data_IF_169971765367
#
_entry.id   IF_169971765367
#
_cell.length_a   1.000
_cell.length_b   1.000
_cell.length_c   1.000
_cell.angle_alpha   90.00
_cell.angle_beta   90.00
_cell.angle_gamma   90.00
#
_symmetry.space_group_name_H-M   'P 1'
#
loop_
_entity.id
_entity.type
_entity.pdbx_description
1 polymer ?
#
# COMPACT_ATOMS: atom_id res chain seq x y z
N UNK A 1 -50.77 14.85 -6.04
CA UNK A 1 -50.74 14.57 -4.78
C UNK A 1 -50.80 15.38 -3.77
N UNK A 2 -51.48 15.25 -2.55
CA UNK A 2 -51.26 16.43 -1.33
C UNK A 2 -49.77 16.30 -0.42
N UNK A 3 -49.02 17.49 -0.41
CA UNK A 3 -47.66 17.28 0.28
C UNK A 3 -47.74 16.36 1.24
N UNK A 4 -49.05 16.40 1.82
CA UNK A 4 -49.10 15.64 3.37
C UNK A 4 -48.79 13.99 3.73
N UNK A 5 -49.79 14.02 2.35
CA UNK A 5 -49.81 12.17 1.47
C UNK A 5 -48.08 11.77 1.01
N UNK A 6 -47.56 12.30 0.66
CA UNK A 6 -46.34 12.44 0.27
C UNK A 6 -44.69 12.44 1.43
N UNK A 7 -45.21 13.10 2.10
CA UNK A 7 -44.91 13.22 3.76
C UNK A 7 -44.78 11.90 4.34
N UNK A 8 -45.92 11.18 4.77
CA UNK A 8 -46.44 10.08 5.23
C UNK A 8 -46.18 9.00 4.21
N UNK A 9 -45.56 8.97 3.38
CA UNK A 9 -45.52 7.54 1.88
C UNK A 9 -44.06 6.95 2.51
N UNK A 10 -43.20 7.78 3.39
CA UNK A 10 -41.84 6.66 3.59
C UNK A 10 -40.70 7.19 2.32
N UNK A 11 -41.25 7.76 1.69
CA UNK A 11 -40.49 7.67 0.12
C UNK A 11 -39.26 8.61 0.16
N UNK A 12 -39.47 9.54 1.41
CA UNK A 12 -38.66 10.46 2.10
C UNK A 12 -37.45 10.23 3.15
N UNK A 13 -37.74 9.21 3.90
CA UNK A 13 -36.93 7.87 4.70
C UNK A 13 -36.03 7.14 3.59
N UNK A 14 -37.03 6.60 2.62
CA UNK A 14 -36.14 5.47 1.70
C UNK A 14 -35.34 6.53 0.59
N UNK A 15 -35.41 7.68 0.52
CA UNK A 15 -34.65 8.65 -0.19
C UNK A 15 -33.26 9.27 0.51
N UNK A 16 -33.43 9.58 1.96
CA UNK A 16 -32.61 9.57 2.60
C UNK A 16 -31.34 9.09 3.18
N UNK A 17 -32.01 7.39 3.00
CA UNK A 17 -31.19 6.07 3.07
C UNK A 17 -30.37 6.19 1.98
N UNK A 18 -30.71 6.49 0.68
CA UNK A 18 -30.36 6.16 -0.46
C UNK A 18 -30.46 4.82 -1.23
N UNK A 19 -31.96 4.24 -0.49
CA UNK A 19 -32.37 2.87 -1.11
C UNK A 19 -33.39 2.80 -2.01
N UNK A 20 -34.09 4.45 -2.24
CA UNK A 20 -34.60 4.52 -3.51
C UNK A 20 -34.16 4.13 -5.21
N UNK A 21 -34.84 4.14 -6.09
CA UNK A 21 -34.60 3.48 -7.51
C UNK A 21 -34.31 5.37 -8.16
N UNK A 22 -33.47 5.27 -9.03
CA UNK A 22 -33.23 6.47 -9.94
C UNK A 22 -34.24 7.20 -10.42
N UNK A 23 -35.57 6.74 -10.63
CA UNK A 23 -36.70 7.44 -11.08
C UNK A 23 -37.37 8.13 -10.36
N UNK A 24 -37.71 7.60 -8.46
CA UNK A 24 -37.99 8.09 -7.60
C UNK A 24 -37.19 8.92 -7.08
N UNK A 25 -35.87 8.97 -7.57
CA UNK A 25 -34.92 9.67 -6.90
C UNK A 25 -34.95 11.47 -7.48
N UNK A 26 -35.35 11.47 -8.97
CA UNK A 26 -35.46 12.47 -9.60
C UNK A 26 -37.08 13.20 -9.85
N UNK A 27 -37.90 12.20 -9.13
CA UNK A 27 -39.07 12.33 -8.40
C UNK A 27 -39.09 13.58 -6.80
N UNK A 28 -38.53 12.84 -5.98
CA UNK A 28 -38.28 13.56 -4.60
C UNK A 28 -37.69 15.18 -5.01
N UNK A 29 -36.35 15.17 -6.14
CA UNK A 29 -35.74 16.29 -6.08
C UNK A 29 -36.48 17.12 -7.15
N UNK A 30 -37.49 16.75 -7.51
CA UNK A 30 -38.53 17.55 -8.09
C UNK A 30 -39.54 17.90 -7.52
N UNK A 31 -39.91 17.36 -6.57
CA UNK A 31 -41.12 17.83 -5.17
C UNK A 31 -40.49 18.53 -4.45
N UNK A 32 -39.29 18.52 -3.67
CA UNK A 32 -38.12 19.45 -3.04
C UNK A 32 -38.24 20.57 -3.96
N UNK A 33 -37.65 20.60 -5.17
CA UNK A 33 -37.65 22.18 -6.12
C UNK A 33 -38.70 22.85 -5.68
N UNK A 34 -40.44 21.89 -5.86
CA UNK A 34 -41.79 22.46 -5.72
C UNK A 34 -42.34 23.00 -4.68
N UNK A 35 -41.76 22.41 -3.81
CA UNK A 35 -42.37 23.24 -2.73
C UNK A 35 -41.70 22.53 -1.27
N UNK A 36 -41.19 23.72 -0.98
CA UNK A 36 -39.90 24.03 0.24
C UNK A 36 -40.59 23.58 1.51
N UNK A 37 -42.24 23.09 1.66
CA UNK A 37 -42.67 22.07 3.04
C UNK A 37 -41.55 21.09 2.48
N UNK A 38 -41.57 20.23 1.94
CA UNK A 38 -40.61 18.88 1.69
C UNK A 38 -39.53 18.81 1.92
N UNK A 39 -38.90 19.93 1.35
CA UNK A 39 -37.12 20.06 1.91
C UNK A 39 -37.05 20.27 3.67
N UNK A 40 -38.39 21.33 4.00
CA UNK A 40 -38.23 21.74 5.38
C UNK A 40 -38.55 20.26 6.57
N UNK A 41 -39.33 19.27 5.92
CA UNK A 41 -39.07 17.47 6.28
C UNK A 41 -37.62 17.17 6.17
N UNK A 42 -37.46 17.32 5.03
CA UNK A 42 -36.34 16.34 4.61
C UNK A 42 -35.24 17.15 5.67
N UNK A 43 -34.72 18.15 5.96
CA UNK A 43 -33.52 18.85 6.78
C UNK A 43 -33.64 18.16 8.71
N UNK A 44 -35.07 18.49 8.60
CA UNK A 44 -35.25 17.45 10.21
C UNK A 44 -35.45 16.36 10.11
N UNK A 45 -35.14 15.35 9.20
CA UNK A 45 -35.34 14.04 9.09
C UNK A 45 -33.73 13.73 9.17
N UNK A 46 -32.75 14.11 8.17
CA UNK A 46 -31.82 14.14 8.75
C UNK A 46 -30.80 14.47 9.79
N UNK A 47 -31.25 15.69 10.26
CA UNK A 47 -30.53 15.48 11.72
C UNK A 47 -31.45 15.45 12.58
N UNK A 48 -32.37 14.12 12.71
CA UNK A 48 -32.50 12.87 13.37
C UNK A 48 -31.52 11.94 13.21
N UNK A 49 -31.87 11.66 12.09
CA UNK A 49 -31.22 9.82 11.28
C UNK A 49 -29.51 10.19 11.96
N UNK A 50 -28.70 11.45 11.85
CA UNK A 50 -27.94 11.69 12.25
C UNK A 50 -27.29 11.71 13.87
N UNK A 51 -28.48 12.23 14.98
CA UNK A 51 -28.57 12.17 15.86
C UNK A 51 -28.46 10.77 16.33
N UNK A 52 -29.49 10.03 15.85
CA UNK A 52 -29.30 8.39 16.24
C UNK A 52 -28.48 7.60 15.51
N UNK A 53 -27.44 8.10 14.53
CA UNK A 53 -26.51 7.29 14.08
C UNK A 53 -25.28 7.53 14.67
N UNK A 54 -25.29 8.58 15.23
CA UNK A 54 -24.21 9.26 16.34
C UNK A 54 -24.40 8.49 17.33
N UNK A 55 -24.96 8.22 17.88
CA UNK A 55 -25.57 7.30 19.38
C UNK A 55 -25.00 6.31 19.37
N UNK A 56 -25.03 5.33 18.18
CA UNK A 56 -24.41 4.27 18.12
C UNK A 56 -22.87 4.00 16.92
N UNK A 57 -22.31 5.32 17.13
CA UNK A 57 -21.51 5.36 16.18
C UNK A 57 -19.76 4.88 16.97
N UNK A 58 -18.99 4.00 16.19
CA UNK A 58 -18.07 3.28 16.64
C UNK A 58 -16.85 4.44 16.06
N UNK A 59 -15.85 4.50 16.96
CA UNK A 59 -15.07 5.39 16.58
C UNK A 59 -14.33 4.68 15.59
N UNK A 60 -13.46 5.50 14.80
CA UNK A 60 -13.00 5.04 13.76
C UNK A 60 -11.53 4.80 13.78
N UNK A 61 -10.35 3.88 13.86
CA UNK A 61 -8.80 3.91 13.88
C UNK A 61 -8.12 4.91 13.97
N UNK A 62 -7.03 5.40 15.06
CA UNK A 62 -6.47 6.46 14.99
C UNK A 62 -6.19 6.75 13.94
N UNK A 63 -5.16 5.74 13.24
CA UNK A 63 -4.50 5.41 12.18
C UNK A 63 -5.25 6.21 10.94
N UNK A 64 -6.07 5.97 10.49
CA UNK A 64 -7.34 6.47 9.32
C UNK A 64 -7.34 8.04 9.40
N UNK A 65 -6.95 8.98 10.20
CA UNK A 65 -7.27 10.26 10.09
C UNK A 65 -5.87 10.67 9.86
N UNK A 66 -5.16 10.29 9.68
CA UNK A 66 -3.41 10.58 9.34
C UNK A 66 -3.88 10.12 7.82
N UNK A 67 -3.62 8.85 8.04
CA UNK A 67 -4.21 8.52 6.20
C UNK A 67 -4.93 9.01 5.41
N UNK A 68 -5.64 9.72 5.94
CA UNK A 68 -6.87 10.80 4.74
C UNK A 68 -6.19 12.22 4.71
N UNK A 69 -5.39 12.32 5.48
CA UNK A 69 -4.38 14.06 5.47
C UNK A 69 -4.04 13.81 4.53
N UNK A 70 -2.99 12.83 4.70
CA UNK A 70 -1.69 12.73 3.67
C UNK A 70 -2.54 12.64 2.60
N UNK A 71 -3.38 11.54 1.84
CA UNK A 71 -4.21 11.95 1.03
C UNK A 71 -4.72 13.05 -0.05
N UNK A 72 -5.11 14.00 1.22
CA UNK A 72 -5.97 14.80 0.78
C UNK A 72 -5.34 16.43 -0.06
N UNK A 73 -3.84 16.11 1.13
CA UNK A 73 -2.50 16.86 0.55
C UNK A 73 -1.64 16.50 -0.89
N UNK A 74 -1.81 15.30 -0.91
CA UNK A 74 -1.01 14.77 -1.85
C UNK A 74 -1.64 14.66 -3.39
N UNK A 75 -2.67 14.45 -3.56
CA UNK A 75 -4.11 14.53 -4.39
C UNK A 75 -4.64 15.29 -5.35
N UNK A 76 -4.32 16.05 -6.34
CA UNK A 76 -5.31 16.97 -6.96
C UNK A 76 -6.80 15.76 -7.04
N UNK A 77 -7.42 16.59 -6.38
CA UNK A 77 -8.86 16.37 -6.58
C UNK A 77 -9.43 16.11 -7.81
N UNK A 78 -9.32 14.78 -8.35
CA UNK A 78 -10.15 14.31 -9.53
C UNK A 78 -11.22 14.30 -9.22
N UNK A 79 -12.54 14.83 -10.15
CA UNK A 79 -13.89 14.23 -9.86
C UNK A 79 -14.01 12.80 -9.91
N UNK A 80 -14.54 12.00 -9.23
CA UNK A 80 -14.90 10.91 -8.80
C UNK A 80 -16.09 10.75 -10.20
N UNK A 81 -15.30 9.64 -10.68
CA UNK A 81 -15.28 9.05 -12.55
C UNK A 81 -15.90 7.53 -11.64
N UNK A 82 -17.28 7.29 -11.64
CA UNK A 82 -18.35 6.65 -11.02
C UNK A 82 -17.69 5.30 -11.70
N UNK A 83 -17.13 4.65 -11.56
CA UNK A 83 -16.95 2.99 -12.09
C UNK A 83 -17.88 2.50 -11.77
N UNK A 84 -18.42 1.59 -12.71
CA UNK A 84 -19.36 0.57 -13.03
C UNK A 84 -21.11 0.65 -13.65
N UNK A 85 -20.98 0.65 -14.69
CA UNK A 85 -21.82 0.34 -15.02
C UNK A 85 -21.73 -1.71 -15.24
N UNK A 86 -21.91 -2.27 -14.36
CA UNK A 86 -21.72 -3.69 -14.32
C UNK A 86 -23.02 -4.25 -16.05
N UNK A 87 -22.89 -4.27 -16.98
CA UNK A 87 -23.46 -5.38 -17.71
C UNK A 87 -23.05 -6.62 -16.90
N UNK A 88 -24.11 -7.32 -16.51
CA UNK A 88 -24.40 -8.36 -15.95
C UNK A 88 -24.47 -9.38 -17.12
N UNK A 89 -23.18 -10.34 -17.03
CA UNK A 89 -23.17 -11.12 -18.25
C UNK A 89 -23.97 -12.17 -17.17
N UNK A 90 -24.76 -13.16 -17.74
CA UNK A 90 -25.67 -14.46 -17.10
C UNK A 90 -24.36 -15.19 -17.48
N UNK A 91 -23.75 -16.08 -16.43
CA UNK A 91 -22.63 -16.76 -17.03
C UNK A 91 -23.21 -18.42 -16.58
N UNK A 92 -23.84 -19.11 -17.23
CA UNK A 92 -24.93 -20.47 -17.06
C UNK A 92 -23.94 -21.18 -16.44
N UNK A 93 -23.58 -20.97 -15.05
CA UNK A 93 -22.64 -21.88 -14.28
C UNK A 93 -23.89 -21.98 -13.17
N UNK A 94 -24.16 -23.81 -12.41
CA UNK A 94 -25.05 -23.82 -11.50
C UNK A 94 -24.35 -23.25 -10.10
N UNK A 95 -25.26 -22.74 -9.46
CA UNK A 95 -25.17 -21.99 -8.68
C UNK A 95 -25.36 -23.26 -6.98
N UNK A 96 -23.83 -23.33 -6.81
CA UNK A 96 -23.16 -23.56 -5.72
C UNK A 96 -23.06 -22.51 -4.84
N UNK A 97 -23.94 -22.29 -4.21
CA UNK A 97 -23.84 -21.96 -2.38
C UNK A 97 -22.26 -20.50 -2.34
N UNK A 98 -22.81 -19.26 -3.04
CA UNK A 98 -21.93 -17.95 -2.46
C UNK A 98 -22.80 -16.82 -1.67
N UNK A 99 -22.49 -17.52 -0.44
CA UNK A 99 -22.53 -16.41 0.60
C UNK A 99 -21.55 -15.01 0.52
N UNK A 100 -22.54 -14.01 0.17
CA UNK A 100 -22.33 -12.88 -0.50
C UNK A 100 -21.51 -11.87 0.30
N UNK A 101 -20.17 -12.60 0.62
CA UNK A 101 -18.90 -11.72 1.31
C UNK A 101 -17.65 -11.59 -0.18
N UNK A 102 -17.73 -9.99 -0.14
CA UNK A 102 -16.85 -9.44 -0.96
C UNK A 102 -15.66 -10.10 -0.56
N UNK A 103 -14.44 -11.11 -1.66
CA UNK A 103 -13.25 -11.52 -1.24
C UNK A 103 -12.62 -9.87 -1.15
N UNK A 104 -12.54 -9.24 -0.12
CA UNK A 104 -11.45 -8.13 -0.47
C UNK A 104 -9.94 -9.23 0.14
N UNK A 105 -9.40 -9.47 -1.18
CA UNK A 105 -8.34 -9.81 -1.81
C UNK A 105 -7.36 -8.96 -1.29
N UNK A 106 -7.03 -8.95 0.48
CA UNK A 106 -5.64 -8.15 1.14
C UNK A 106 -4.57 -8.23 0.22
N UNK A 107 -4.63 -8.57 -1.16
CA UNK A 107 -3.40 -8.10 -2.07
C UNK A 107 -2.58 -6.99 -1.57
N UNK A 108 -1.70 -6.89 -0.44
CA UNK A 108 -0.25 -6.11 0.22
C UNK A 108 0.84 -6.64 1.13
N UNK A 109 1.01 -7.87 0.59
CA UNK A 109 3.08 -8.59 1.13
C UNK A 109 3.24 -8.38 -0.33
N UNK A 110 3.47 -7.19 -0.78
CA UNK A 110 4.74 -6.40 -1.58
C UNK A 110 5.17 -5.95 -0.96
N UNK A 111 6.55 -6.62 -0.77
CA UNK A 111 7.57 -6.36 -0.20
C UNK A 111 8.22 -5.34 -1.03
N UNK A 112 7.90 -3.65 -1.30
CA UNK A 112 8.66 -2.48 -1.96
C UNK A 112 10.03 -2.56 -1.84
N UNK A 113 10.87 -3.35 -2.32
CA UNK A 113 12.53 -3.74 -2.03
C UNK A 113 12.52 -2.12 -3.02
N UNK A 114 13.47 -1.03 -2.05
CA UNK A 114 13.66 0.35 -2.35
C UNK A 114 14.30 0.51 -3.71
N UNK A 115 14.61 1.50 -4.63
CA UNK A 115 15.12 1.37 -5.90
C UNK A 115 16.46 1.14 -6.06
N UNK A 116 17.14 1.10 -4.94
CA UNK A 116 18.69 0.82 -4.87
C UNK A 116 18.88 -0.76 -4.48
N UNK A 117 18.09 -1.78 -3.78
CA UNK A 117 18.26 -2.96 -4.09
C UNK A 117 19.12 -3.68 -5.24
N UNK A 118 18.72 -3.30 -6.39
CA UNK A 118 19.22 -4.51 -7.52
C UNK A 118 20.95 -3.83 -7.70
N UNK A 119 21.51 -2.51 -7.63
CA UNK A 119 22.83 -2.11 -7.60
C UNK A 119 23.69 -2.64 -6.15
N UNK A 120 22.60 -3.15 -5.46
CA UNK A 120 23.62 -3.56 -4.06
C UNK A 120 24.68 -5.42 -4.35
N UNK A 121 23.51 -5.76 -4.81
CA UNK A 121 23.77 -6.93 -5.17
C UNK A 121 25.05 -7.10 -6.32
N UNK A 122 25.08 -5.96 -7.23
CA UNK A 122 26.09 -5.50 -8.03
C UNK A 122 27.27 -5.44 -7.11
N UNK A 123 27.88 -4.30 -6.74
CA UNK A 123 28.27 -3.91 -6.02
C UNK A 123 29.18 -4.98 -4.64
N UNK A 124 28.11 -5.90 -4.10
CA UNK A 124 28.70 -7.00 -3.15
C UNK A 124 29.73 -8.08 -4.19
N UNK A 125 29.01 -8.42 -5.45
CA UNK A 125 30.04 -9.16 -6.30
C UNK A 125 31.07 -8.59 -6.73
N UNK A 126 30.97 -7.15 -7.04
CA UNK A 126 32.42 -6.84 -7.79
C UNK A 126 33.12 -6.98 -6.52
N UNK A 127 32.44 -6.53 -5.12
CA UNK A 127 33.80 -6.42 -4.09
C UNK A 127 34.59 -7.44 -3.62
N UNK A 128 33.67 -8.67 -3.73
CA UNK A 128 34.25 -9.79 -3.78
C UNK A 128 35.43 -10.47 -4.77
N UNK A 129 35.35 -9.83 -5.56
CA UNK A 129 36.38 -10.18 -7.13
C UNK A 129 37.67 -9.13 -6.18
N UNK A 130 37.40 -8.00 -6.32
CA UNK A 130 38.55 -7.33 -5.99
C UNK A 130 38.92 -7.42 -4.50
N UNK A 131 38.09 -8.23 -3.34
CA UNK A 131 39.36 -8.65 -2.04
C UNK A 131 39.39 -10.27 -3.03
N UNK A 132 38.96 -10.87 -3.92
CA UNK A 132 39.78 -12.36 -4.26
C UNK A 132 41.57 -12.23 -4.98
N UNK A 133 41.44 -10.93 -5.48
CA UNK A 133 42.45 -10.42 -6.53
C UNK A 133 43.55 -10.14 -5.42
N UNK A 134 43.32 -9.07 -5.02
CA UNK A 134 43.74 -9.04 -3.76
C UNK A 134 44.69 -9.95 -2.62
N UNK A 135 43.64 -10.63 -2.34
CA UNK A 135 44.10 -11.63 -1.48
C UNK A 135 45.31 -12.64 -2.23
N UNK A 136 44.96 -12.89 -3.42
CA UNK A 136 46.02 -13.98 -4.03
C UNK A 136 47.17 -12.47 -4.64
N UNK A 137 47.14 -11.23 -4.70
CA UNK A 137 48.78 -10.63 -4.77
C UNK A 137 49.34 -10.81 -3.53
N UNK A 138 48.52 -10.47 -2.46
CA UNK A 138 49.43 -10.71 -1.33
C UNK A 138 49.63 -12.11 -0.99
N UNK A 139 49.19 -13.00 -1.02
CA UNK A 139 49.60 -13.98 -1.22
C UNK A 139 51.16 -14.57 -1.69
N UNK A 140 50.70 -14.20 -3.16
CA UNK A 140 51.93 -14.52 -3.92
C UNK A 140 52.95 -13.86 -3.80
N UNK A 141 52.50 -12.38 -3.25
CA UNK A 141 54.28 -11.44 -2.44
C UNK A 141 54.49 -12.04 -0.76
N UNK A 142 53.63 -12.70 -0.23
CA UNK A 142 54.51 -13.44 0.93
C UNK A 142 55.40 -14.48 0.85
N UNK A 143 54.46 -15.16 -0.24
CA UNK A 143 55.29 -16.35 -1.14
C UNK A 143 56.97 -16.20 -1.65
N UNK A 144 56.89 -14.93 -2.56
CA UNK A 144 57.92 -14.31 -2.66
C UNK A 144 59.26 -13.81 -1.81
N UNK A 145 58.62 -13.65 -0.99
CA UNK A 145 59.43 -12.75 0.82
C UNK A 145 59.98 -13.73 1.15
N UNK A 146 59.38 -15.16 1.52
CA UNK A 146 59.92 -16.14 2.19
C UNK A 146 61.00 -17.19 1.64
N UNK A 147 61.28 -16.61 0.11
CA UNK A 147 62.23 -17.21 -0.56
C UNK A 147 63.13 -16.34 -0.59
N UNK A 148 63.46 -14.94 -0.69
CA UNK A 148 64.18 -13.94 -0.19
C UNK A 148 64.76 -14.14 1.31
N UNK A 149 64.08 -14.15 2.04
CA UNK A 149 64.65 -14.43 3.55
C UNK A 149 65.54 -15.69 3.60
N UNK A 150 64.85 -17.04 2.97
CA UNK A 150 65.45 -18.14 2.83
C UNK A 150 66.85 -18.33 2.24
N UNK A 151 67.05 -17.62 0.87
CA UNK A 151 68.29 -16.98 0.13
C UNK A 151 68.67 -16.65 0.75
N UNK A 152 68.65 -15.36 1.67
CA UNK A 152 69.68 -14.25 2.05
C UNK A 152 70.16 -15.55 3.94
N UNK A 153 69.35 -16.07 4.28
CA UNK A 153 69.52 -17.01 5.43
C UNK A 153 70.80 -17.92 4.45
N UNK A 154 70.34 -18.62 3.61
CA UNK A 154 71.64 -19.57 3.04
C UNK A 154 72.98 -19.03 2.67
N UNK A 155 72.78 -17.46 2.45
CA UNK A 155 73.87 -16.88 1.76
C UNK A 155 74.71 -16.15 3.05
N UNK A 156 74.21 -15.88 4.16
CA UNK A 156 74.84 -15.93 5.52
C UNK A 156 75.66 -16.82 5.99
N UNK A 157 74.58 -18.18 5.92
CA UNK A 157 75.33 -19.86 6.54
C UNK A 157 76.32 -19.84 5.06
N UNK A 158 76.55 -19.88 4.64
CA UNK A 158 77.56 -19.80 3.21
C UNK A 158 78.74 -18.82 3.79
N UNK A 159 78.55 -17.69 3.65
CA UNK A 159 79.42 -16.84 4.20
C UNK A 159 79.94 -16.11 5.52
N UNK A 160 79.17 -17.29 6.45
CA UNK A 160 79.67 -17.24 7.42
C UNK A 160 81.16 -18.23 7.79
N UNK A 161 82.28 -17.45 8.31
CA UNK A 161 83.72 -18.28 8.06
C UNK A 161 83.91 -19.39 9.09
N UNK A 162 84.15 -20.46 9.22
CA UNK A 162 84.71 -21.39 10.12
C UNK A 162 85.86 -20.14 10.70
N UNK A 163 85.23 -19.75 11.72
CA UNK A 163 85.77 -18.30 12.63
C UNK A 163 85.84 -19.68 13.94
N UNK A 164 87.40 -19.88 13.87
CA UNK A 164 87.86 -20.61 15.79
C UNK A 164 86.80 -21.10 16.45
N UNK A 165 86.98 -22.38 17.07
CA UNK A 165 87.00 -22.40 17.76
C UNK A 165 88.84 -23.42 17.82
N UNK A 166 89.37 -23.01 19.33
CA UNK A 166 91.23 -23.44 19.55
C UNK A 166 91.77 -24.45 19.50
#
# INVERSE_FOLDING_TARGET
MKTEDYISSGLLEAYVLGLVSDQDKREVEHMVATHPEIGLYLDKLEVKLESQFLQGAVPPPPALRERIELRATQQEVKPYEAPYQHQYQPTDEPAADRSGYVDVQVSNTHIQVHKYWRPAFIAVFILSKIFLVFGLYYYFKAQTQEQEINRLTKQVHQTAPRAGTP
#
